data_IF_163898489622
#
_entry.id   IF_163898489622
#
_cell.length_a   1.000
_cell.length_b   1.000
_cell.length_c   1.000
_cell.angle_alpha   90.00
_cell.angle_beta   90.00
_cell.angle_gamma   90.00
#
_symmetry.space_group_name_H-M   'P 1'
#
loop_
_entity.id
_entity.type
_entity.pdbx_description
1 polymer ?
#
# COMPACT_ATOMS: atom_id res chain seq x y z
N UNK A 1 6.65 -6.35 22.03
CA UNK A 1 6.47 -4.89 21.25
C UNK A 1 6.83 -4.34 20.01
N UNK A 2 6.61 -3.56 19.05
CA UNK A 2 6.74 -3.18 17.59
C UNK A 2 6.95 -1.71 17.70
N UNK A 3 7.94 -1.22 17.02
CA UNK A 3 8.08 0.07 16.37
C UNK A 3 7.78 -0.04 14.94
N UNK A 4 6.87 0.43 14.23
CA UNK A 4 6.48 0.54 13.18
C UNK A 4 6.68 1.99 12.56
N UNK A 5 7.66 1.99 12.00
CA UNK A 5 7.73 3.54 11.09
C UNK A 5 7.79 3.36 9.67
N UNK A 6 6.66 4.38 9.53
CA UNK A 6 5.56 4.74 8.46
C UNK A 6 6.46 5.71 7.10
N UNK A 7 7.21 5.80 6.57
CA UNK A 7 7.34 6.72 5.66
C UNK A 7 6.51 6.41 4.63
N UNK A 8 5.88 8.22 4.29
CA UNK A 8 4.90 8.58 3.03
C UNK A 8 5.03 9.89 2.51
N UNK A 9 4.74 9.96 1.46
CA UNK A 9 5.09 11.27 0.54
C UNK A 9 3.98 12.37 0.57
N UNK A 10 2.64 11.75 0.63
CA UNK A 10 1.56 12.65 0.38
C UNK A 10 0.71 12.62 1.47
N UNK A 11 0.44 13.61 2.10
CA UNK A 11 -0.84 13.99 3.35
C UNK A 11 -2.14 12.87 3.41
N UNK A 12 -2.46 12.27 2.15
CA UNK A 12 -3.45 11.28 1.95
C UNK A 12 -2.54 10.26 2.09
N UNK A 13 -1.64 9.93 2.15
CA UNK A 13 -1.37 8.87 2.70
C UNK A 13 -1.48 8.56 4.29
N UNK A 14 -0.50 9.69 4.87
CA UNK A 14 -0.52 9.87 6.11
C UNK A 14 -2.51 9.68 6.81
N UNK A 15 -2.85 10.31 6.06
CA UNK A 15 -4.48 10.18 6.60
C UNK A 15 -5.23 8.96 6.21
N UNK A 16 -4.67 8.06 5.82
CA UNK A 16 -5.10 6.76 5.37
C UNK A 16 -4.09 5.71 6.82
N UNK A 17 -3.03 5.73 6.88
CA UNK A 17 -2.47 5.48 7.96
C UNK A 17 -3.04 5.76 9.13
N UNK A 18 -3.36 6.90 9.48
CA UNK A 18 -4.03 7.13 11.16
C UNK A 18 -5.02 6.81 11.03
N UNK A 19 -6.57 6.57 10.16
CA UNK A 19 -7.21 5.73 9.79
C UNK A 19 -7.25 3.93 10.34
N UNK A 20 -6.02 3.59 9.74
CA UNK A 20 -5.70 2.23 10.37
C UNK A 20 -5.33 2.29 11.52
N UNK A 21 -4.46 3.07 11.89
CA UNK A 21 -3.97 3.12 13.56
C UNK A 21 -5.41 3.54 14.57
N UNK A 22 -6.11 4.44 14.40
CA UNK A 22 -7.46 4.28 14.65
C UNK A 22 -8.38 3.19 14.38
N UNK A 23 -8.92 2.31 13.53
CA UNK A 23 -9.36 0.63 13.53
C UNK A 23 -8.55 0.06 14.49
N UNK A 24 -7.54 -0.16 14.22
CA UNK A 24 -6.85 -1.42 14.93
C UNK A 24 -6.62 -0.59 16.57
N UNK A 25 -6.42 -0.53 16.79
CA UNK A 25 -6.39 0.65 18.78
C UNK A 25 -7.36 0.09 19.33
N UNK A 26 -9.01 -0.30 18.62
CA UNK A 26 -9.89 -0.95 19.15
C UNK A 26 -9.56 -2.49 19.82
N UNK A 27 -8.61 -2.79 18.72
CA UNK A 27 -8.21 -4.31 19.28
C UNK A 27 -7.02 -4.79 19.64
N UNK A 28 -6.03 -3.69 19.82
CA UNK A 28 -4.68 -4.02 20.67
C UNK A 28 -4.28 -2.50 20.99
N UNK A 29 -3.25 -2.55 21.62
CA UNK A 29 -2.79 -1.49 22.49
C UNK A 29 -1.32 -0.95 21.08
N UNK A 30 -2.21 0.23 21.05
CA UNK A 30 -1.57 1.12 19.88
C UNK A 30 -1.27 2.57 20.55
N UNK A 31 0.25 2.51 20.77
CA UNK A 31 0.67 4.06 20.49
C UNK A 31 0.95 4.71 19.56
N UNK A 32 0.88 5.95 19.48
CA UNK A 32 1.52 6.85 18.49
C UNK A 32 2.37 7.68 18.88
N UNK A 33 3.60 7.75 19.05
CA UNK A 33 4.45 8.43 19.54
C UNK A 33 3.83 10.09 19.34
N UNK A 34 3.26 10.95 19.84
CA UNK A 34 2.97 12.22 19.33
C UNK A 34 4.28 13.30 20.25
N UNK A 35 5.35 12.30 20.59
CA UNK A 35 7.11 13.32 21.47
C UNK A 35 7.90 13.05 20.11
N UNK A 36 9.13 13.22 20.52
CA UNK A 36 10.37 13.04 19.90
C UNK A 36 10.61 11.75 20.22
N UNK A 37 10.69 11.30 19.02
CA UNK A 37 11.49 9.87 18.84
C UNK A 37 12.43 10.09 17.85
N UNK A 38 14.12 9.01 18.22
CA UNK A 38 15.48 9.24 17.60
C UNK A 38 15.51 7.87 17.37
N UNK A 39 16.06 7.47 16.67
CA UNK A 39 16.84 6.36 16.24
C UNK A 39 18.48 6.43 16.33
N UNK A 40 19.02 6.13 17.39
CA UNK A 40 20.50 6.18 17.82
C UNK A 40 20.76 4.94 17.59
N UNK A 41 22.17 5.26 16.99
CA UNK A 41 23.57 4.25 16.84
C UNK A 41 24.60 4.89 17.16
N UNK A 42 24.92 5.15 18.27
CA UNK A 42 26.41 5.05 18.81
C UNK A 42 26.76 3.92 20.03
N UNK A 43 28.13 4.47 19.84
CA UNK A 43 29.27 3.59 20.50
C UNK A 43 28.81 3.30 22.25
N UNK A 44 28.49 4.49 22.94
CA UNK A 44 28.20 4.43 24.46
C UNK A 44 27.08 5.01 23.97
N UNK A 45 25.98 3.96 24.37
CA UNK A 45 24.64 4.50 24.90
C UNK A 45 23.97 5.14 25.82
N UNK A 46 24.83 4.69 26.95
CA UNK A 46 24.83 4.72 28.19
C UNK A 46 25.21 6.67 28.81
N UNK A 47 26.45 7.19 28.07
CA UNK A 47 26.75 8.57 28.03
C UNK A 47 25.39 9.15 27.35
N UNK A 48 25.35 8.60 26.54
CA UNK A 48 24.29 9.79 25.57
C UNK A 48 22.74 9.74 26.18
N UNK A 49 22.45 8.60 26.81
CA UNK A 49 21.43 8.72 27.44
C UNK A 49 21.55 9.89 28.71
N UNK A 50 22.72 9.62 29.34
CA UNK A 50 23.07 10.23 31.11
C UNK A 50 23.44 11.69 30.31
N UNK A 51 23.87 12.15 28.96
CA UNK A 51 23.50 13.53 28.60
C UNK A 51 22.01 13.97 28.54
N UNK A 52 21.21 13.26 27.72
CA UNK A 52 19.84 13.75 27.80
C UNK A 52 19.44 14.24 28.83
N UNK A 53 19.25 13.04 30.10
CA UNK A 53 18.67 13.15 31.34
C UNK A 53 19.05 14.33 31.92
N UNK A 54 20.44 14.68 31.85
CA UNK A 54 20.94 15.88 32.31
C UNK A 54 20.13 17.43 32.32
N UNK A 55 19.53 17.26 31.15
CA UNK A 55 18.57 18.32 30.22
C UNK A 55 17.36 18.13 30.87
N UNK A 56 17.23 17.07 31.11
CA UNK A 56 15.64 17.11 31.54
C UNK A 56 15.34 17.49 33.13
N UNK A 57 14.36 18.14 33.28
CA UNK A 57 13.65 18.22 34.91
C UNK A 57 12.46 17.29 35.56
N UNK A 58 12.26 16.93 36.28
CA UNK A 58 11.33 15.95 37.00
C UNK A 58 11.53 14.88 36.69
N UNK A 59 10.72 13.84 36.70
CA UNK A 59 10.76 12.38 36.98
C UNK A 59 11.64 11.90 35.38
N UNK A 60 12.51 11.74 35.28
CA UNK A 60 13.30 10.74 34.44
C UNK A 60 12.91 9.30 33.73
N UNK A 61 12.12 8.80 34.39
CA UNK A 61 11.53 7.21 33.97
C UNK A 61 10.17 7.75 33.52
N UNK A 62 9.24 9.20 33.33
CA UNK A 62 8.10 9.24 32.96
C UNK A 62 8.63 9.95 31.28
N UNK A 63 10.17 10.54 31.21
CA UNK A 63 10.28 11.43 30.46
C UNK A 63 11.30 10.69 29.35
N UNK A 64 12.03 9.88 29.63
CA UNK A 64 12.58 8.63 28.95
C UNK A 64 12.75 7.38 28.81
N UNK A 65 12.36 7.29 27.27
CA UNK A 65 12.36 5.90 27.80
C UNK A 65 12.88 4.84 26.26
N UNK A 66 13.81 4.46 26.63
CA UNK A 66 14.99 4.16 26.25
C UNK A 66 14.08 2.17 25.31
N UNK A 67 14.42 1.91 23.98
CA UNK A 67 13.70 0.71 23.60
C UNK A 67 15.08 0.55 23.15
N UNK A 68 15.88 -0.91 23.36
CA UNK A 68 16.48 -1.87 22.09
C UNK A 68 15.62 -2.01 20.99
N UNK A 69 15.67 -2.13 20.02
CA UNK A 69 15.17 -2.37 18.48
C UNK A 69 15.51 -2.96 17.86
N UNK A 70 15.34 -4.10 16.73
CA UNK A 70 16.02 -4.68 16.15
C UNK A 70 15.00 -4.63 14.30
N UNK A 71 15.87 -4.79 13.23
CA UNK A 71 15.43 -4.37 12.63
C UNK A 71 14.52 -5.94 12.13
N UNK A 72 13.37 -5.60 11.98
CA UNK A 72 13.00 -6.10 11.48
C UNK A 72 12.02 -6.72 10.03
N UNK A 73 12.96 -7.45 8.84
CA UNK A 73 12.58 -7.49 7.52
C UNK A 73 11.51 -8.44 7.74
N UNK A 74 10.34 -8.27 7.29
CA UNK A 74 9.25 -8.72 7.08
C UNK A 74 8.32 -8.50 5.75
N UNK A 75 9.17 -9.55 4.71
CA UNK A 75 8.20 -9.61 3.46
C UNK A 75 7.18 -10.21 3.32
N UNK A 76 5.84 -9.08 3.96
CA UNK A 76 4.46 -9.58 3.36
C UNK A 76 4.35 -9.72 1.94
N UNK A 77 3.88 -10.63 1.30
CA UNK A 77 3.59 -10.82 0.04
C UNK A 77 2.48 -10.63 -0.22
N UNK A 78 2.15 -9.71 -1.83
CA UNK A 78 1.44 -9.30 -2.30
C UNK A 78 0.51 -10.28 -2.27
N UNK A 79 -0.59 -10.35 -2.64
CA UNK A 79 -1.63 -11.10 -3.28
C UNK A 79 -1.60 -10.66 -5.27
N UNK A 80 -1.99 -11.90 -5.38
CA UNK A 80 -1.78 -11.86 -7.00
C UNK A 80 -2.95 -12.31 -7.70
N UNK A 81 -3.37 -11.66 -8.44
CA UNK A 81 -4.47 -12.76 -9.64
C UNK A 81 -3.70 -11.87 -11.29
N UNK A 82 -4.28 -13.20 -11.72
CA UNK A 82 -4.07 -12.94 -13.36
C UNK A 82 -5.53 -13.40 -14.28
N UNK A 83 -5.87 -12.42 -14.88
CA UNK A 83 -7.32 -12.66 -15.73
C UNK A 83 -7.03 -12.98 -17.18
N UNK A 84 -7.47 -13.92 -17.84
CA UNK A 84 -7.11 -13.46 -19.50
C UNK A 84 -8.24 -13.83 -20.29
N UNK A 85 -8.47 -12.70 -21.27
CA UNK A 85 -9.69 -13.22 -22.20
C UNK A 85 -9.45 -12.81 -23.81
N UNK A 86 -9.83 -13.54 -24.52
CA UNK A 86 -9.59 -13.53 -25.91
C UNK A 86 -10.54 -12.30 -26.57
N UNK A 87 -10.12 -11.44 -27.54
CA UNK A 87 -11.04 -10.42 -28.06
C UNK A 87 -10.23 -10.74 -29.29
N UNK A 88 -11.12 -10.56 -30.16
CA UNK A 88 -11.00 -10.27 -31.85
C UNK A 88 -10.33 -9.17 -32.41
N UNK A 89 -11.05 -7.63 -31.59
CA UNK A 89 -11.08 -6.57 -32.07
C UNK A 89 -9.78 -6.11 -30.99
N UNK A 90 -8.82 -5.28 -31.70
CA UNK A 90 -7.79 -4.38 -31.21
C UNK A 90 -8.41 -3.03 -30.88
N UNK A 91 -8.83 -2.42 -31.37
CA UNK A 91 -9.35 -0.99 -31.97
C UNK A 91 -10.00 -0.99 -30.74
N UNK A 92 -11.36 -1.44 -30.60
CA UNK A 92 -12.48 -1.52 -29.17
C UNK A 92 -11.65 -1.66 -28.03
N UNK A 93 -10.13 -2.91 -28.45
CA UNK A 93 -9.70 -3.34 -26.55
C UNK A 93 -9.13 -1.77 -26.11
N UNK A 94 -8.84 -1.58 -27.18
CA UNK A 94 -7.90 0.53 -26.31
C UNK A 94 -8.65 0.72 -25.61
N UNK A 95 -9.72 1.10 -26.12
CA UNK A 95 -10.31 1.84 -25.93
C UNK A 95 -11.48 1.45 -24.45
N UNK A 96 -11.76 0.50 -24.72
CA UNK A 96 -12.58 -0.40 -23.88
C UNK A 96 -11.61 -0.40 -22.51
N UNK A 97 -10.56 -0.66 -22.54
CA UNK A 97 -9.29 -0.28 -21.28
C UNK A 97 -9.44 1.30 -20.68
N UNK A 98 -9.42 1.99 -21.25
CA UNK A 98 -9.40 3.68 -21.06
C UNK A 98 -10.84 3.73 -20.18
N UNK A 99 -11.87 3.13 -21.44
CA UNK A 99 -13.15 3.01 -20.37
C UNK A 99 -13.07 2.43 -18.46
N UNK A 100 -12.64 1.44 -18.68
CA UNK A 100 -12.24 0.08 -17.76
C UNK A 100 -11.72 1.06 -16.53
N UNK A 101 -10.74 1.83 -17.07
CA UNK A 101 -9.59 2.51 -15.58
C UNK A 101 -10.34 3.32 -15.61
N UNK A 102 -10.99 4.43 -16.18
CA UNK A 102 -11.25 5.61 -15.94
C UNK A 102 -12.77 5.10 -15.30
N UNK A 103 -13.87 4.34 -15.25
CA UNK A 103 -14.92 3.74 -14.38
C UNK A 103 -14.01 3.58 -13.41
N UNK A 104 -13.47 2.49 -12.55
CA UNK A 104 -12.50 1.77 -12.12
C UNK A 104 -11.54 2.87 -11.06
N UNK A 105 -11.73 4.62 -11.43
CA UNK A 105 -10.64 5.67 -10.59
C UNK A 105 -9.09 5.19 -10.95
N UNK A 106 -9.19 4.13 -12.16
CA UNK A 106 -7.41 3.98 -12.13
C UNK A 106 -6.57 5.66 -12.90
N UNK A 107 -5.59 5.45 -11.92
CA UNK A 107 -4.92 6.55 -12.11
C UNK A 107 -3.42 5.92 -13.28
N UNK A 108 -2.80 6.32 -14.30
CA UNK A 108 -2.06 6.00 -15.59
C UNK A 108 -0.31 6.18 -14.39
N UNK A 109 0.05 5.17 -14.61
CA UNK A 109 1.44 4.79 -13.73
C UNK A 109 2.53 5.47 -14.57
N UNK A 110 2.49 4.20 -15.78
CA UNK A 110 3.59 4.27 -16.82
C UNK A 110 3.40 2.86 -17.80
N UNK A 111 4.05 3.04 -19.04
CA UNK A 111 3.84 1.84 -19.97
C UNK A 111 5.33 1.58 -20.28
N UNK A 112 5.36 -0.23 -20.32
CA UNK A 112 6.74 -0.75 -20.76
C UNK A 112 6.25 -1.80 -22.01
N UNK A 113 6.61 -1.68 -23.28
CA UNK A 113 6.45 -2.31 -24.49
C UNK A 113 4.60 -2.36 -24.51
N UNK A 114 4.26 -3.15 -24.31
CA UNK A 114 2.87 -3.63 -24.45
C UNK A 114 1.91 -3.60 -23.08
N UNK A 115 2.54 -3.23 -22.11
CA UNK A 115 1.85 -3.43 -20.58
C UNK A 115 2.09 -1.81 -20.38
N UNK A 116 0.54 -1.91 -19.99
CA UNK A 116 0.23 -0.63 -19.13
C UNK A 116 -0.41 -0.70 -18.11
N UNK A 117 0.64 -0.16 -16.86
CA UNK A 117 0.44 0.32 -15.08
C UNK A 117 -0.75 1.21 -14.79
N UNK A 118 -1.21 0.46 -14.31
CA UNK A 118 -2.35 1.67 -13.56
C UNK A 118 -2.05 1.24 -11.81
N UNK A 119 -2.61 2.42 -11.87
CA UNK A 119 -2.59 2.18 -9.53
C UNK A 119 -4.18 3.00 -9.57
N UNK A 120 -4.98 1.66 -8.36
CA UNK A 120 -6.49 2.28 -8.43
C UNK A 120 -6.07 2.38 -6.80
N UNK A 121 -6.88 3.20 -6.32
CA UNK A 121 -7.30 3.31 -4.63
C UNK A 121 -8.68 3.36 -4.35
N UNK A 122 -9.23 2.51 -3.62
CA UNK A 122 -10.79 1.60 -3.25
C UNK A 122 -10.37 1.97 -2.06
N UNK A 123 -11.59 1.56 -1.35
CA UNK A 123 -12.01 1.63 -0.17
C UNK A 123 -11.22 0.31 0.70
N UNK A 124 -11.22 -0.72 -0.32
CA UNK A 124 -10.41 -2.20 -0.24
C UNK A 124 -8.87 -1.65 0.17
N UNK A 125 -8.39 -1.21 -0.22
CA UNK A 125 -6.70 -0.59 -0.38
C UNK A 125 -6.21 -0.19 -1.26
N UNK A 126 -5.08 -0.25 -1.55
CA UNK A 126 -4.25 -0.11 -3.02
C UNK A 126 -4.50 -1.00 -3.92
N UNK A 127 -4.69 -0.61 -5.08
CA UNK A 127 -4.20 -1.94 -5.69
C UNK A 127 -3.34 -1.69 -7.21
N UNK A 128 -2.33 -2.32 -8.05
CA UNK A 128 -2.04 -2.26 -9.03
C UNK A 128 -2.11 -3.00 -10.15
N UNK A 129 -2.86 -2.75 -11.52
CA UNK A 129 -3.53 -3.34 -12.73
C UNK A 129 -1.85 -2.95 -13.79
N UNK A 130 -1.61 -4.34 -14.06
CA UNK A 130 -0.87 -4.33 -15.26
C UNK A 130 -1.90 -4.91 -16.07
N UNK A 131 -2.21 -4.25 -16.94
CA UNK A 131 -2.66 -4.51 -18.77
C UNK A 131 -1.88 -4.75 -20.09
N UNK A 132 -2.08 -6.18 -19.77
CA UNK A 132 -0.58 -6.25 -21.51
C UNK A 132 -1.81 -7.27 -22.61
N UNK A 133 -1.58 -6.27 -23.71
CA UNK A 133 -1.81 -6.37 -24.95
C UNK A 133 -1.30 -7.45 -25.86
N UNK A 134 -1.72 -8.32 -26.12
CA UNK A 134 -0.97 -8.98 -27.38
C UNK A 134 -2.07 -9.68 -28.02
N UNK A 135 -2.51 -10.95 -28.79
CA UNK A 135 -3.68 -11.55 -28.98
C UNK A 135 -4.66 -11.92 -28.20
N UNK A 136 -4.03 -11.42 -26.81
CA UNK A 136 -5.16 -11.89 -25.55
C UNK A 136 -5.12 -10.48 -24.51
N UNK A 137 -6.03 -10.01 -24.16
CA UNK A 137 -5.92 -9.13 -22.71
C UNK A 137 -5.69 -10.05 -21.57
N UNK A 138 -4.17 -9.50 -21.29
CA UNK A 138 -4.42 -10.64 -19.71
C UNK A 138 -3.95 -9.18 -18.39
N UNK A 139 -5.11 -9.25 -17.75
CA UNK A 139 -4.78 -8.30 -17.01
C UNK A 139 -4.31 -9.24 -15.04
N UNK A 140 -3.38 -7.82 -14.69
CA UNK A 140 -2.27 -8.56 -13.52
C UNK A 140 -2.45 -7.57 -12.78
N UNK A 141 -2.96 -8.29 -11.73
CA UNK A 141 -3.74 -7.41 -10.46
C UNK A 141 -3.02 -7.96 -9.25
N UNK A 142 -2.35 -6.67 -8.49
CA UNK A 142 -1.56 -6.85 -7.69
C UNK A 142 -1.54 -6.03 -6.34
N UNK A 143 -1.92 -6.08 -5.15
CA UNK A 143 -1.84 -5.35 -4.00
C UNK A 143 -2.36 -6.16 -2.40
N UNK A 144 -2.57 -5.41 -1.56
CA UNK A 144 -2.66 -6.44 -0.03
C UNK A 144 -4.16 -6.05 0.36
N UNK A 145 -4.40 -7.28 1.04
CA UNK A 145 -5.80 -7.89 1.47
C UNK A 145 -6.73 -7.90 0.40
N UNK A 146 -8.04 -7.20 0.63
CA UNK A 146 -9.23 -7.87 -0.01
C UNK A 146 -9.64 -6.71 -1.50
N UNK A 147 -8.47 -5.92 -1.98
CA UNK A 147 -8.67 -5.42 -2.96
C UNK A 147 -7.77 -5.92 -4.51
N UNK A 148 -7.17 -7.34 -4.27
CA UNK A 148 -7.06 -8.07 -5.24
C UNK A 148 -8.64 -8.60 -5.76
N UNK A 149 -8.96 -9.34 -4.94
CA UNK A 149 -10.69 -9.99 -5.37
C UNK A 149 -11.30 -9.33 -5.84
N UNK A 150 -11.19 -8.11 -4.95
CA UNK A 150 -12.50 -6.83 -5.14
C UNK A 150 -12.02 -6.24 -7.16
N UNK A 151 -10.77 -6.07 -7.79
CA UNK A 151 -10.97 -5.72 -8.32
C UNK A 151 -10.46 -6.35 -9.54
N UNK A 152 -10.37 -7.84 -9.29
CA UNK A 152 -10.47 -9.13 -10.56
C UNK A 152 -12.04 -9.22 -10.60
N UNK A 153 -13.15 -9.37 -9.19
CA UNK A 153 -14.44 -9.80 -9.64
C UNK A 153 -15.05 -8.44 -10.32
N UNK A 154 -14.80 -7.08 -10.24
CA UNK A 154 -15.29 -6.16 -11.04
C UNK A 154 -14.66 -6.19 -12.66
N UNK A 155 -13.48 -6.58 -12.73
CA UNK A 155 -12.92 -6.58 -14.24
C UNK A 155 -13.73 -7.77 -14.76
N UNK A 156 -13.57 -8.85 -14.26
CA UNK A 156 -14.21 -10.11 -14.62
C UNK A 156 -15.34 -9.86 -15.00
N UNK A 157 -16.48 -9.55 -14.14
CA UNK A 157 -18.11 -8.94 -14.72
C UNK A 157 -18.04 -7.80 -15.87
N UNK A 158 -17.34 -6.81 -15.96
CA UNK A 158 -17.12 -5.96 -17.48
C UNK A 158 -16.84 -6.79 -18.49
N UNK A 159 -15.84 -7.33 -18.44
CA UNK A 159 -15.34 -8.13 -19.53
C UNK A 159 -16.24 -9.10 -20.00
N UNK A 160 -17.09 -9.91 -19.04
CA UNK A 160 -18.01 -10.87 -19.34
C UNK A 160 -19.39 -9.91 -20.09
N UNK A 161 -19.51 -8.71 -20.14
CA UNK A 161 -20.78 -8.25 -20.91
C UNK A 161 -20.02 -7.90 -22.86
N UNK A 162 -18.39 -7.83 -22.61
CA UNK A 162 -17.84 -8.30 -23.88
C UNK A 162 -17.62 -9.29 -24.45
N UNK A 163 -17.52 -10.15 -23.61
CA UNK A 163 -17.18 -11.46 -24.01
C UNK A 163 -18.13 -12.32 -24.72
N UNK A 164 -19.18 -12.25 -23.72
CA UNK A 164 -20.80 -12.49 -24.34
C UNK A 164 -21.47 -11.88 -25.67
N UNK A 165 -21.27 -10.80 -25.48
CA UNK A 165 -21.59 -9.66 -26.79
C UNK A 165 -21.33 -9.54 -28.02
N UNK A 166 -20.08 -10.50 -28.11
CA UNK A 166 -19.38 -10.22 -29.68
C UNK A 166 -19.82 -11.96 -30.38
#
# INVERSE_FOLDING_TARGET
MHLVVVNYDKDIERKRVDYLIEKWSKRGRIEKIKKTAIIVDVDDIDEFVKEISSKLEGNEEEKLKLYKIEEVKKKIPKERKILKYKINDREFLEKFIDYLMAKMGGSYVSSIGKTAKYEIYTKKGRGIIKITLNSNIIFEIEGYGEVVDFLSEKIDEEMSFIVKGG
#
